data_IF_900686866904
#
_entry.id   IF_900686866904
#
_cell.length_a   1.000
_cell.length_b   1.000
_cell.length_c   1.000
_cell.angle_alpha   90.00
_cell.angle_beta   90.00
_cell.angle_gamma   90.00
#
_symmetry.space_group_name_H-M   'P 1'
#
loop_
_entity.id
_entity.type
_entity.pdbx_description
1 polymer ?
#
# COMPACT_ATOMS: atom_id res chain seq x y z
N UNK A 1 -13.35 -25.70 21.41
CA UNK A 1 -12.68 -25.55 20.85
C UNK A 1 -12.60 -24.65 19.68
N UNK A 2 -12.06 -23.82 19.94
CA UNK A 2 -12.26 -22.65 17.87
C UNK A 2 -11.12 -23.42 17.36
N UNK A 3 -11.51 -23.97 16.34
CA UNK A 3 -10.98 -24.53 15.02
C UNK A 3 -10.89 -23.23 13.84
N UNK A 4 -9.72 -22.48 13.79
CA UNK A 4 -9.31 -21.93 12.39
C UNK A 4 -9.42 -22.78 11.59
N UNK A 5 -10.13 -21.93 10.09
CA UNK A 5 -10.11 -22.79 9.12
C UNK A 5 -10.38 -21.47 8.31
N UNK A 6 -9.27 -21.72 6.88
CA UNK A 6 -9.40 -20.68 5.66
C UNK A 6 -9.41 -21.46 4.42
N UNK A 7 -10.11 -21.16 3.46
CA UNK A 7 -10.16 -21.82 2.12
C UNK A 7 -10.88 -24.01 2.72
N UNK A 8 -11.61 -23.60 3.23
CA UNK A 8 -11.91 -25.08 4.00
C UNK A 8 -10.74 -25.97 4.95
N UNK A 9 -9.89 -25.37 4.92
CA UNK A 9 -8.15 -26.44 5.51
C UNK A 9 -8.38 -25.98 6.99
N UNK A 10 -8.39 -26.39 7.61
CA UNK A 10 -7.75 -26.46 9.13
C UNK A 10 -6.30 -25.74 9.34
N UNK A 11 -6.18 -25.15 10.17
CA UNK A 11 -5.22 -23.90 10.39
C UNK A 11 -4.83 -24.18 11.60
N UNK A 12 -3.81 -23.34 12.02
CA UNK A 12 -3.24 -22.71 13.66
C UNK A 12 -3.63 -21.74 13.37
N UNK A 13 -3.86 -21.20 14.49
CA UNK A 13 -4.63 -19.80 14.60
C UNK A 13 -3.15 -18.88 14.32
N UNK A 14 -2.26 -18.92 14.36
CA UNK A 14 -1.42 -18.23 13.80
C UNK A 14 -0.89 -17.72 12.42
N UNK A 15 -1.22 -19.31 11.75
CA UNK A 15 -0.95 -18.81 10.23
C UNK A 15 -2.61 -18.70 9.92
N UNK A 16 -3.81 -18.81 10.52
CA UNK A 16 -4.60 -17.66 10.21
C UNK A 16 -4.81 -16.53 10.24
N UNK A 17 -4.33 -15.63 11.56
CA UNK A 17 -3.58 -14.23 11.18
C UNK A 17 -2.79 -13.63 10.41
N UNK A 18 -1.93 -14.77 10.52
CA UNK A 18 -0.39 -14.32 9.51
C UNK A 18 -1.42 -14.30 8.44
N UNK A 19 -2.17 -14.71 7.18
CA UNK A 19 -3.04 -14.70 6.41
C UNK A 19 -3.59 -13.50 6.26
N UNK A 20 -4.15 -13.05 7.55
CA UNK A 20 -5.15 -12.04 7.31
C UNK A 20 -4.39 -10.73 7.19
N UNK A 21 -3.26 -10.69 7.99
CA UNK A 21 -2.30 -9.53 8.25
C UNK A 21 -1.54 -9.44 6.57
N UNK A 22 -1.21 -10.29 6.00
CA UNK A 22 -0.80 -10.50 4.58
C UNK A 22 -2.31 -9.84 3.77
N UNK A 23 -3.21 -10.04 3.87
CA UNK A 23 -4.22 -9.65 3.03
C UNK A 23 -4.71 -8.46 2.98
N UNK A 24 -4.51 -7.87 4.23
CA UNK A 24 -4.63 -6.65 4.87
C UNK A 24 -3.56 -5.31 4.11
N UNK A 25 -2.67 -5.58 4.26
CA UNK A 25 -1.38 -5.48 3.88
C UNK A 25 -1.42 -5.35 2.87
N UNK A 26 -1.53 -6.05 1.35
CA UNK A 26 -1.73 -5.86 0.40
C UNK A 26 -2.97 -5.13 -0.05
N UNK A 27 -4.02 -5.48 0.66
CA UNK A 27 -5.01 -4.00 -0.01
C UNK A 27 -4.67 -2.83 0.62
N UNK A 28 -4.38 -2.59 1.33
CA UNK A 28 -3.77 -1.54 1.93
C UNK A 28 -2.25 -0.65 0.87
N UNK A 29 -2.19 -1.58 0.32
CA UNK A 29 -0.85 -1.13 -0.30
C UNK A 29 -1.40 -0.60 -1.80
N UNK A 30 -2.01 -1.70 -2.29
CA UNK A 30 -3.15 -1.66 -3.37
C UNK A 30 -4.09 -0.19 -3.39
N UNK A 31 -4.85 0.23 -2.24
CA UNK A 31 -5.06 1.35 -1.66
C UNK A 31 -4.18 2.25 -2.27
N UNK A 32 -2.91 2.86 -1.48
CA UNK A 32 -2.05 3.46 -1.68
C UNK A 32 -1.78 3.84 -3.02
N UNK A 33 -1.40 2.61 -3.68
CA UNK A 33 -0.85 2.79 -5.33
C UNK A 33 -1.99 3.07 -6.17
N UNK A 34 -3.47 3.08 -5.27
CA UNK A 34 -4.42 3.63 -6.60
C UNK A 34 -4.50 5.38 -6.50
N UNK A 35 -4.62 5.40 -5.07
CA UNK A 35 -4.54 6.60 -4.98
C UNK A 35 -3.46 8.02 -5.13
N UNK A 36 -2.08 6.77 -5.53
CA UNK A 36 -0.93 8.01 -5.91
C UNK A 36 -1.15 7.59 -7.26
N UNK A 37 -1.68 6.98 -7.70
CA UNK A 37 -1.70 6.64 -9.41
C UNK A 37 -2.84 7.92 -9.82
N UNK A 38 -3.84 8.35 -9.16
CA UNK A 38 -4.92 9.20 -9.66
C UNK A 38 -4.34 10.72 -9.07
N UNK A 39 -3.28 10.60 -8.41
CA UNK A 39 -2.78 11.73 -7.53
C UNK A 39 -2.34 13.02 -9.10
N UNK A 40 -2.79 13.89 -9.29
CA UNK A 40 -2.11 15.00 -10.15
C UNK A 40 -1.44 16.15 -9.31
N UNK A 41 -0.39 16.81 -9.85
CA UNK A 41 0.35 17.81 -9.25
C UNK A 41 -0.68 19.04 -9.64
N UNK A 42 -0.83 19.91 -8.47
CA UNK A 42 -1.55 20.86 -8.15
C UNK A 42 -0.79 22.47 -8.98
N UNK A 43 0.03 22.50 -9.37
CA UNK A 43 0.83 23.17 -9.73
C UNK A 43 0.94 22.80 -10.91
N UNK A 44 1.04 21.94 -11.96
CA UNK A 44 0.98 21.96 -13.07
C UNK A 44 -0.23 20.82 -13.90
N UNK A 45 -1.09 20.55 -13.19
CA UNK A 45 -1.93 19.67 -13.43
C UNK A 45 -2.12 18.29 -14.42
N UNK A 46 -0.82 17.88 -14.43
CA UNK A 46 -0.44 16.49 -15.16
C UNK A 46 0.01 15.43 -13.89
N UNK A 47 -0.96 14.10 -14.34
CA UNK A 47 -0.16 13.11 -13.32
C UNK A 47 1.42 13.12 -12.48
N UNK A 48 0.85 12.60 -11.48
CA UNK A 48 2.36 12.40 -10.16
C UNK A 48 3.09 10.93 -10.66
N UNK A 49 4.49 11.33 -11.25
CA UNK A 49 5.05 9.97 -11.71
C UNK A 49 5.28 9.31 -9.84
N UNK A 50 5.06 8.50 -9.99
CA UNK A 50 5.39 7.64 -8.50
C UNK A 50 5.51 6.18 -9.58
N UNK A 51 6.59 5.89 -8.80
CA UNK A 51 7.55 4.55 -9.01
C UNK A 51 7.98 3.18 -7.76
N UNK A 52 6.88 2.44 -7.84
CA UNK A 52 7.60 1.20 -6.75
C UNK A 52 8.77 0.52 -7.12
N UNK A 53 9.40 0.50 -5.95
CA UNK A 53 10.80 -0.43 -6.23
C UNK A 53 10.60 -1.08 -4.97
N UNK A 54 10.42 -2.21 -5.01
CA UNK A 54 10.60 -3.10 -3.80
C UNK A 54 11.93 -4.21 -3.81
N UNK A 55 12.48 -4.07 -2.87
CA UNK A 55 14.02 -4.57 -2.27
C UNK A 55 13.78 -5.27 -0.96
N UNK A 56 13.83 -6.41 -0.63
CA UNK A 56 14.27 -7.25 0.32
C UNK A 56 12.97 -7.41 1.31
N UNK A 57 11.56 -7.28 0.47
CA UNK A 57 10.38 -6.96 0.98
C UNK A 57 10.07 -5.61 1.95
N UNK A 58 10.94 -4.72 1.42
CA UNK A 58 10.39 -3.45 1.63
C UNK A 58 10.10 -2.45 0.65
N UNK A 59 8.74 -2.12 0.51
CA UNK A 59 8.27 -1.26 -0.62
C UNK A 59 9.04 -0.04 -0.60
N UNK A 60 9.62 0.34 -1.40
CA UNK A 60 10.12 2.14 -1.32
C UNK A 60 9.18 2.72 -2.87
N UNK A 61 8.57 4.13 -2.22
CA UNK A 61 7.70 4.38 -3.20
C UNK A 61 8.67 5.91 -3.80
N UNK A 62 9.13 6.04 -5.08
CA UNK A 62 9.24 7.24 -5.24
C UNK A 62 8.75 8.00 -6.16
N UNK A 63 8.37 9.37 -5.77
CA UNK A 63 7.26 10.49 -5.93
C UNK A 63 8.13 11.54 -6.90
N UNK A 64 8.25 11.62 -8.09
CA UNK A 64 8.31 12.42 -8.82
C UNK A 64 7.23 13.84 -9.29
N UNK A 65 7.45 14.91 -9.16
CA UNK A 65 6.42 16.28 -9.21
C UNK A 65 6.53 17.00 -8.27
N UNK A 66 5.89 18.32 -8.50
CA UNK A 66 6.41 19.31 -7.48
C UNK A 66 6.05 19.56 -5.72
N UNK A 67 6.79 20.41 -4.84
CA UNK A 67 6.86 19.82 -3.72
C UNK A 67 5.05 20.11 -3.01
N UNK A 68 4.26 20.35 -3.41
CA UNK A 68 2.88 19.90 -3.39
C UNK A 68 2.32 18.75 -3.84
N UNK A 69 2.70 18.18 -4.86
CA UNK A 69 2.61 16.92 -5.05
C UNK A 69 2.95 15.84 -3.69
N UNK A 70 4.49 16.19 -3.87
CA UNK A 70 5.49 15.11 -2.83
C UNK A 70 4.51 15.22 -1.70
N UNK A 71 4.05 16.28 -1.08
CA UNK A 71 3.51 16.70 0.36
C UNK A 71 2.32 16.04 0.44
N UNK A 72 0.98 15.84 -0.95
CA UNK A 72 0.36 14.85 -0.87
C UNK A 72 0.19 13.48 -1.23
N UNK A 73 1.00 13.01 -1.52
CA UNK A 73 1.82 11.85 -1.82
C UNK A 73 2.31 11.24 -0.18
N UNK A 74 2.78 12.28 0.30
CA UNK A 74 3.01 12.01 1.92
C UNK A 74 2.05 11.45 2.46
N UNK A 75 0.85 12.32 2.55
CA UNK A 75 -0.29 11.94 3.58
C UNK A 75 -0.77 10.99 2.95
N UNK A 76 -0.98 10.63 1.98
CA UNK A 76 -1.91 9.34 1.09
C UNK A 76 -0.69 8.50 1.41
N UNK A 77 0.60 8.00 1.84
CA UNK A 77 0.66 6.88 2.59
C UNK A 77 1.46 7.19 4.10
N UNK A 78 0.47 8.16 4.24
CA UNK A 78 0.47 8.09 5.81
C UNK A 78 1.99 8.27 6.77
N UNK A 79 2.35 9.28 6.07
CA UNK A 79 4.27 9.80 6.24
C UNK A 79 3.95 11.01 6.60
N UNK A 80 4.21 11.62 7.89
CA UNK A 80 4.58 12.83 8.56
C UNK A 80 5.50 13.29 8.52
#
# INVERSE_FOLDING_TARGET
>A
MLEFKRNGRKMSSQQFFDGIKKDMLANAEGEVERRLRTLRDPETGQPVKVTKQVRNGKATWNVEGSPKAIAEAKKIMGIS
#
